data_IF_944925075125
#
_entry.id   IF_944925075125
#
_cell.length_a   1.000
_cell.length_b   1.000
_cell.length_c   1.000
_cell.angle_alpha   90.00
_cell.angle_beta   90.00
_cell.angle_gamma   90.00
#
_symmetry.space_group_name_H-M   'P 1'
#
loop_
_entity.id
_entity.type
_entity.pdbx_description
1 polymer ?
#
# COMPACT_ATOMS: atom_id res chain seq x y z
N UNK A 1 -1.25 7.96 18.54
CA UNK A 1 0.06 6.80 18.80
C UNK A 1 1.11 7.55 18.45
N UNK A 2 1.90 7.07 19.20
CA UNK A 2 3.20 7.37 19.63
C UNK A 2 4.08 6.46 18.46
N UNK A 3 4.60 6.67 17.69
CA UNK A 3 4.86 5.30 16.85
C UNK A 3 6.31 4.93 17.39
N UNK A 4 6.91 3.32 16.88
CA UNK A 4 8.20 3.11 17.81
C UNK A 4 9.36 3.60 16.65
N UNK A 5 10.00 3.63 17.14
CA UNK A 5 11.34 4.05 16.24
C UNK A 5 11.99 2.43 15.51
N UNK A 6 12.31 2.81 14.14
CA UNK A 6 12.66 1.55 13.86
C UNK A 6 13.46 0.84 14.38
N UNK A 7 13.97 -0.35 14.87
CA UNK A 7 14.95 -1.18 15.38
C UNK A 7 16.16 -0.98 14.46
N UNK A 8 16.31 -1.02 12.84
CA UNK A 8 17.14 -0.93 12.02
C UNK A 8 17.38 0.48 11.39
N UNK A 9 17.65 1.68 11.94
CA UNK A 9 17.54 2.87 11.89
C UNK A 9 18.99 3.21 10.71
N UNK A 10 19.62 2.23 10.58
CA UNK A 10 20.86 2.25 9.62
C UNK A 10 19.69 1.75 8.17
N UNK A 11 18.77 1.28 8.11
CA UNK A 11 18.53 1.05 6.88
C UNK A 11 17.09 1.93 6.90
N UNK A 12 16.77 2.44 7.68
CA UNK A 12 15.59 3.40 7.38
C UNK A 12 15.89 4.25 6.42
N UNK A 13 14.88 4.66 5.49
CA UNK A 13 14.69 5.72 4.38
C UNK A 13 14.23 7.18 4.90
N UNK A 14 14.33 8.46 3.97
CA UNK A 14 14.10 9.53 4.77
C UNK A 14 12.67 9.67 4.06
N UNK A 15 11.40 10.11 4.69
CA UNK A 15 9.90 10.12 4.64
C UNK A 15 9.73 10.32 3.63
N UNK A 16 10.40 11.18 2.69
CA UNK A 16 9.81 11.53 1.25
C UNK A 16 10.67 10.59 0.21
N UNK A 17 11.55 10.17 0.59
CA UNK A 17 11.90 8.63 -0.11
C UNK A 17 10.83 7.58 0.03
N UNK A 18 10.39 7.45 1.25
CA UNK A 18 9.42 6.35 1.57
C UNK A 18 8.08 6.64 0.71
N UNK A 19 7.41 8.07 0.55
CA UNK A 19 6.63 8.36 -0.11
C UNK A 19 7.06 8.18 -1.71
N UNK A 20 7.70 8.80 -1.68
CA UNK A 20 7.89 8.41 -3.43
C UNK A 20 8.56 6.65 -4.12
N UNK A 21 8.63 6.09 -3.51
CA UNK A 21 8.79 4.16 -3.11
C UNK A 21 6.94 4.21 -3.24
N UNK A 22 6.53 4.55 -1.91
CA UNK A 22 4.84 4.08 -2.06
C UNK A 22 4.26 4.43 -3.74
N UNK A 23 4.75 5.41 -3.60
CA UNK A 23 3.81 5.97 -5.28
C UNK A 23 3.72 5.22 -6.42
N UNK A 24 5.16 4.98 -6.34
CA UNK A 24 5.89 3.78 -7.57
C UNK A 24 5.05 2.65 -7.64
N UNK A 25 4.95 1.83 -6.38
CA UNK A 25 4.11 1.16 -6.18
C UNK A 25 2.59 0.90 -6.46
N UNK A 26 2.06 -0.41 -7.06
CA UNK A 26 1.01 -0.75 -7.73
C UNK A 26 0.26 -2.08 -6.52
N UNK A 27 1.31 -2.72 -5.52
CA UNK A 27 0.20 -3.74 -5.66
C UNK A 27 1.01 -4.46 -3.66
N UNK A 28 -0.28 -4.01 -2.91
CA UNK A 28 0.77 -4.47 -1.48
C UNK A 28 -0.69 -4.80 -0.43
N UNK A 29 0.06 -5.07 0.57
CA UNK A 29 -0.89 -5.82 1.69
C UNK A 29 -1.63 -4.94 2.90
N UNK A 30 -3.02 -5.29 2.51
CA UNK A 30 -3.57 -4.35 3.48
C UNK A 30 -4.27 -5.41 5.11
N UNK A 31 -3.60 -4.96 6.23
CA UNK A 31 -3.83 -5.41 7.08
C UNK A 31 -4.79 -4.87 8.09
N UNK A 32 -5.90 -5.67 8.60
CA UNK A 32 -7.04 -4.79 9.41
C UNK A 32 -7.38 -5.64 10.88
N UNK A 33 -7.68 -5.35 11.63
CA UNK A 33 -8.39 -6.02 12.99
C UNK A 33 -9.76 -6.87 12.43
N UNK A 34 -9.08 -8.03 12.40
CA UNK A 34 -10.33 -8.82 12.25
C UNK A 34 -11.09 -9.25 13.26
N UNK A 35 -12.50 -10.33 13.40
CA UNK A 35 -12.54 -10.97 14.61
C UNK A 35 -11.92 -11.37 16.05
N UNK A 36 -12.55 -11.18 17.06
CA UNK A 36 -11.96 -11.70 17.96
C UNK A 36 -10.11 -10.73 18.21
N UNK A 37 -9.69 -9.69 17.57
CA UNK A 37 -8.64 -9.12 17.58
C UNK A 37 -7.31 -9.82 16.50
N UNK A 38 -7.68 -11.01 15.86
CA UNK A 38 -7.29 -11.33 14.76
C UNK A 38 -6.50 -10.28 13.78
N UNK A 39 -5.22 -10.51 13.19
CA UNK A 39 -4.96 -9.53 12.28
C UNK A 39 -5.05 -10.26 11.23
N UNK A 40 -6.11 -9.76 10.39
CA UNK A 40 -6.76 -10.23 8.85
C UNK A 40 -5.86 -9.06 7.73
N UNK A 41 -5.23 -10.15 6.75
CA UNK A 41 -4.11 -8.94 5.86
C UNK A 41 -4.58 -9.68 4.62
N UNK A 42 -4.91 -8.78 3.53
CA UNK A 42 -5.31 -9.34 1.98
C UNK A 42 -4.32 -8.27 0.86
N UNK A 43 -3.55 -9.24 -0.03
CA UNK A 43 -3.25 -8.24 -1.10
C UNK A 43 -3.87 -7.49 -1.80
N UNK A 44 -3.75 -6.55 -2.60
CA UNK A 44 -4.31 -5.63 -3.20
C UNK A 44 -3.76 -4.94 -3.84
N UNK A 45 -4.18 -4.50 -5.10
CA UNK A 45 -4.03 -3.18 -6.27
C UNK A 45 -4.26 -1.73 -5.23
N UNK A 46 -3.27 -0.91 -5.64
CA UNK A 46 -3.68 0.49 -4.61
C UNK A 46 -2.97 1.15 -5.92
N UNK A 47 -3.48 2.62 -5.06
CA UNK A 47 -2.85 3.94 -6.09
C UNK A 47 -2.92 5.02 -4.94
N UNK A 48 -1.80 5.73 -5.25
CA UNK A 48 -2.05 6.91 -4.50
C UNK A 48 -2.05 8.31 -4.98
N UNK A 49 -2.95 9.38 -4.34
CA UNK A 49 -3.76 10.56 -5.21
C UNK A 49 -4.20 11.62 -3.87
N UNK A 50 -3.48 12.52 -3.93
CA UNK A 50 -3.18 13.82 -2.77
C UNK A 50 -2.90 13.14 -1.52
N UNK A 51 -2.04 12.38 -1.51
CA UNK A 51 -1.07 11.82 0.16
C UNK A 51 -2.14 10.94 0.29
N UNK A 52 -3.16 10.28 -0.09
CA UNK A 52 -3.41 9.29 0.46
C UNK A 52 -3.77 8.20 0.10
N UNK A 53 -3.85 6.69 0.33
CA UNK A 53 -3.59 5.20 -0.61
C UNK A 53 -5.05 4.92 -0.71
N UNK A 54 -5.29 4.82 -2.04
CA UNK A 54 -6.92 4.15 -3.13
C UNK A 54 -6.47 2.58 -2.96
N UNK A 55 -7.99 1.72 -2.62
CA UNK A 55 -7.91 0.57 -3.27
C UNK A 55 -9.05 0.35 -3.62
N UNK A 56 -9.73 -0.87 -4.64
CA UNK A 56 -11.00 -0.84 -4.92
C UNK A 56 -11.64 -2.17 -4.44
N UNK A 57 -12.29 -2.52 -4.22
CA UNK A 57 -12.58 -4.32 -3.35
C UNK A 57 -14.42 -4.39 -3.93
N UNK A 58 -15.00 -5.18 -3.93
CA UNK A 58 -16.26 -5.36 -3.68
C UNK A 58 -16.79 -4.56 -2.58
N UNK A 59 -18.21 -4.56 -2.86
CA UNK A 59 -19.30 -3.64 -1.70
C UNK A 59 -19.03 -4.30 -0.77
N UNK A 60 -18.96 -5.83 -0.28
CA UNK A 60 -18.95 -5.91 1.07
C UNK A 60 -18.22 -7.40 1.48
N UNK A 61 -17.92 -7.66 2.53
CA UNK A 61 -16.61 -8.55 2.74
C UNK A 61 -16.14 -8.08 3.97
N UNK A 62 -14.99 -9.17 4.18
CA UNK A 62 -15.01 -9.48 5.92
C UNK A 62 -13.73 -8.49 6.40
N UNK A 63 -12.87 -8.18 5.30
CA UNK A 63 -12.17 -6.61 5.44
C UNK A 63 -13.12 -5.25 5.60
N UNK A 64 -14.34 -5.24 5.26
CA UNK A 64 -15.39 -4.16 5.03
C UNK A 64 -15.76 -3.93 6.15
N UNK A 65 -16.30 -5.43 7.07
CA UNK A 65 -16.87 -5.47 8.01
C UNK A 65 -15.90 -5.26 9.11
N UNK A 66 -14.28 -5.39 9.17
CA UNK A 66 -13.40 -5.22 9.99
C UNK A 66 -13.21 -3.88 10.08
N UNK A 67 -13.61 -3.07 9.02
CA UNK A 67 -12.59 -1.45 9.17
C UNK A 67 -14.18 -0.87 9.11
N UNK A 68 -15.48 -1.61 9.14
CA UNK A 68 -16.52 -0.87 9.95
C UNK A 68 -16.38 -0.88 11.36
N UNK A 69 -15.81 -1.65 12.00
CA UNK A 69 -15.81 -1.87 13.74
C UNK A 69 -14.88 -1.24 14.26
N UNK A 70 -13.10 -1.26 13.03
CA UNK A 70 -11.86 -0.79 13.68
C UNK A 70 -11.23 -0.32 12.60
N UNK A 71 -11.22 0.72 12.40
CA UNK A 71 -10.80 1.85 10.99
C UNK A 71 -9.11 2.26 11.08
N UNK A 72 -8.39 1.15 12.07
CA UNK A 72 -6.71 1.44 12.11
C UNK A 72 -6.22 0.20 11.23
N UNK A 73 -5.57 0.40 10.22
CA UNK A 73 -4.61 -0.48 9.44
C UNK A 73 -3.26 -0.19 9.47
N UNK A 74 -3.00 -1.24 9.14
CA UNK A 74 -1.25 -1.04 8.47
C UNK A 74 -1.55 -1.65 7.16
N UNK A 75 -0.72 -1.15 5.92
CA UNK A 75 -0.59 -1.52 4.68
C UNK A 75 0.80 -1.61 4.47
N UNK A 76 1.41 -2.12 3.54
CA UNK A 76 2.71 -2.76 3.78
C UNK A 76 2.85 -3.00 1.85
N UNK A 77 4.27 -2.49 1.54
CA UNK A 77 4.62 -2.25 0.15
C UNK A 77 6.07 -2.77 0.31
N UNK A 78 6.52 -4.12 -1.07
CA UNK A 78 7.24 -4.37 -1.06
C UNK A 78 8.05 -4.05 -2.56
N UNK A 79 9.08 -3.41 -2.89
CA UNK A 79 8.76 -2.78 -4.12
C UNK A 79 10.12 -3.64 -5.05
N UNK A 80 11.10 -4.06 -4.37
CA UNK A 80 12.02 -4.47 -4.63
C UNK A 80 12.42 -5.80 -3.61
N UNK A 81 13.00 -7.05 -4.13
CA UNK A 81 12.74 -7.95 -3.32
C UNK A 81 13.85 -8.94 -4.48
N UNK A 82 15.49 -8.62 -3.78
CA UNK A 82 16.49 -9.74 -4.59
C UNK A 82 17.87 -10.63 -3.86
N UNK A 83 17.56 -11.88 -4.40
CA UNK A 83 18.43 -13.06 -3.57
C UNK A 83 19.83 -12.65 -3.40
N UNK A 84 20.75 -12.05 -3.57
CA UNK A 84 22.20 -11.85 -3.52
C UNK A 84 22.95 -13.49 -3.65
N UNK A 85 23.17 -14.15 -4.60
CA UNK A 85 23.39 -15.22 -5.43
C UNK A 85 24.67 -15.61 -3.79
N UNK A 86 25.05 -16.61 -3.15
CA UNK A 86 25.86 -17.56 -2.74
C UNK A 86 26.25 -16.30 -1.14
N UNK A 87 25.31 -15.69 -0.99
CA UNK A 87 26.03 -14.54 0.57
C UNK A 87 24.42 -14.70 1.84
N UNK A 88 23.18 -15.38 1.31
CA UNK A 88 23.05 -15.95 2.26
C UNK A 88 21.85 -14.70 2.56
N UNK A 89 21.75 -13.42 1.90
CA UNK A 89 20.93 -11.99 2.03
C UNK A 89 20.16 -11.78 0.79
N UNK A 90 19.35 -10.81 1.28
CA UNK A 90 18.77 -10.03 0.04
C UNK A 90 18.93 -8.53 -0.29
N UNK A 91 18.40 -8.43 -1.12
CA UNK A 91 18.53 -6.39 -1.34
C UNK A 91 16.78 -6.57 -1.30
N UNK A 92 16.34 -5.34 -0.75
CA UNK A 92 14.73 -4.65 -0.90
C UNK A 92 14.89 -3.72 -0.22
N UNK A 93 12.98 -3.04 -0.94
CA UNK A 93 12.97 -1.75 -0.54
C UNK A 93 11.44 -2.50 -0.08
N UNK A 94 10.84 -1.23 1.21
CA UNK A 94 9.81 -1.86 1.32
C UNK A 94 9.43 -0.51 2.20
N UNK A 95 7.72 -0.34 2.15
CA UNK A 95 7.27 0.86 2.88
C UNK A 95 6.03 0.48 3.29
N UNK A 96 6.02 0.70 5.02
CA UNK A 96 5.03 0.14 6.26
C UNK A 96 4.05 1.45 6.77
N UNK A 97 3.30 1.78 6.23
CA UNK A 97 2.17 2.43 6.37
C UNK A 97 0.77 2.39 7.60
N UNK A 98 1.05 2.99 8.68
CA UNK A 98 0.05 3.00 9.48
C UNK A 98 -1.14 4.25 9.37
N UNK A 99 -2.36 3.83 9.33
CA UNK A 99 -3.59 4.38 9.00
C UNK A 99 -4.78 4.22 9.36
N UNK A 100 -5.24 5.16 8.97
CA UNK A 100 -6.77 4.63 9.23
C UNK A 100 -7.71 4.88 7.91
N UNK A 101 -8.48 3.61 7.88
CA UNK A 101 -9.37 3.24 6.33
C UNK A 101 -10.48 3.44 6.63
N UNK A 102 -11.32 4.30 5.73
CA UNK A 102 -13.05 4.07 4.95
C UNK A 102 -13.07 4.21 4.05
N UNK A 103 -14.36 3.98 3.90
CA UNK A 103 -15.36 3.88 2.64
C UNK A 103 -15.37 5.16 2.06
N UNK A 104 -15.33 5.46 0.38
CA UNK A 104 -15.26 6.62 -0.23
C UNK A 104 -16.62 6.73 -0.06
N UNK A 105 -17.21 7.91 0.00
CA UNK A 105 -18.65 8.22 -0.29
C UNK A 105 -18.96 9.54 -1.19
N UNK A 106 -17.74 10.30 -1.01
CA UNK A 106 -18.44 11.04 -2.33
C UNK A 106 -18.21 10.65 -4.10
N UNK A 107 -19.00 10.97 -4.67
CA UNK A 107 -18.85 10.35 -5.76
C UNK A 107 -17.88 10.53 -6.77
N UNK A 108 -17.20 11.41 -6.67
CA UNK A 108 -16.28 12.81 -7.33
C UNK A 108 -14.74 11.62 -7.52
N UNK A 109 -14.69 11.86 -5.90
CA UNK A 109 -13.15 10.75 -5.50
C UNK A 109 -13.51 9.19 -5.47
N UNK A 110 -14.39 8.94 -5.78
CA UNK A 110 -14.87 7.51 -6.06
C UNK A 110 -14.47 7.33 -7.33
N UNK A 111 -15.16 8.35 -8.21
CA UNK A 111 -14.46 7.69 -9.78
C UNK A 111 -13.15 8.52 -10.22
N UNK A 112 -12.36 9.31 -9.46
CA UNK A 112 -10.99 9.82 -9.80
C UNK A 112 -10.60 8.54 -9.41
N UNK A 113 -10.48 7.82 -8.20
CA UNK A 113 -9.69 6.59 -7.68
C UNK A 113 -9.70 5.63 -8.74
N UNK A 114 -10.81 5.47 -9.05
CA UNK A 114 -10.88 4.08 -10.20
C UNK A 114 -9.97 4.59 -11.37
N UNK A 115 -10.42 5.68 -11.57
CA UNK A 115 -9.58 5.96 -12.98
C UNK A 115 -7.80 6.14 -12.73
N UNK A 116 -7.74 6.32 -11.30
CA UNK A 116 -6.21 6.42 -10.98
C UNK A 116 -5.66 4.87 -10.83
N UNK A 117 -6.60 4.33 -10.64
CA UNK A 117 -6.54 2.47 -10.15
C UNK A 117 -6.02 2.26 -11.69
N UNK A 118 -7.28 2.33 -12.32
CA UNK A 118 -7.10 1.38 -13.73
C UNK A 118 -5.50 1.96 -14.45
N UNK A 119 -5.17 3.20 -14.41
CA UNK A 119 -3.86 3.63 -14.99
C UNK A 119 -2.63 3.26 -14.48
N UNK A 120 -2.74 2.84 -12.86
CA UNK A 120 -1.44 2.18 -12.49
C UNK A 120 -1.39 0.64 -12.59
N UNK A 121 -2.52 -0.24 -12.88
CA UNK A 121 -2.30 -1.18 -13.80
C UNK A 121 -1.81 -1.34 -15.23
N UNK A 122 -1.77 -0.32 -15.93
CA UNK A 122 -0.61 -0.54 -17.45
C UNK A 122 -1.57 0.78 -17.95
N UNK A 123 -0.90 0.50 -19.31
CA UNK A 123 -1.34 1.68 -20.19
C UNK A 123 -2.55 1.14 -21.53
N UNK A 124 -3.82 1.89 -20.48
CA UNK A 124 -5.08 1.93 -21.07
C UNK A 124 -5.79 3.37 -21.11
N UNK A 125 -5.87 3.15 -22.68
CA UNK A 125 -6.46 4.29 -23.31
C UNK A 125 -7.68 5.04 -22.27
N UNK A 126 -7.90 6.54 -22.47
CA UNK A 126 -8.98 6.84 -22.03
C UNK A 126 -10.23 6.14 -21.84
N UNK A 127 -10.91 6.01 -23.37
CA UNK A 127 -11.78 5.38 -23.74
C UNK A 127 -12.17 4.43 -23.13
N UNK A 128 -11.24 3.20 -23.08
CA UNK A 128 -11.31 2.00 -22.16
C UNK A 128 -11.33 1.71 -21.01
N UNK A 129 -10.72 3.06 -20.46
CA UNK A 129 -10.93 3.32 -18.55
C UNK A 129 -11.93 3.50 -18.39
N UNK A 130 -12.93 4.84 -19.18
CA UNK A 130 -14.06 5.15 -18.80
C UNK A 130 -15.35 4.45 -19.57
N UNK A 131 -14.98 3.40 -20.41
CA UNK A 131 -16.09 2.15 -20.28
C UNK A 131 -15.93 1.40 -19.39
N UNK A 132 -14.66 1.19 -18.87
CA UNK A 132 -14.40 0.20 -17.48
C UNK A 132 -15.12 0.35 -16.59
N UNK A 133 -15.01 1.47 -16.02
CA UNK A 133 -15.11 2.35 -15.53
C UNK A 133 -17.06 2.79 -14.68
N UNK A 134 -18.04 3.22 -16.04
CA UNK A 134 -19.19 3.17 -16.46
C UNK A 134 -19.72 1.74 -16.62
N UNK A 135 -18.79 0.27 -16.91
CA UNK A 135 -19.55 -1.08 -16.38
C UNK A 135 -19.56 -1.23 -14.76
N UNK A 136 -18.18 -1.32 -14.16
CA UNK A 136 -18.07 -1.59 -12.94
C UNK A 136 -17.97 -0.77 -12.37
N UNK A 137 -18.20 0.67 -12.19
CA UNK A 137 -17.59 1.39 -11.07
C UNK A 137 -18.70 1.38 -10.01
N UNK A 138 -20.01 1.38 -10.88
CA UNK A 138 -21.07 1.46 -9.69
C UNK A 138 -21.41 -0.15 -8.83
N UNK A 139 -20.68 -1.11 -8.95
CA UNK A 139 -20.40 -2.67 -8.25
C UNK A 139 -18.98 -2.54 -7.42
N UNK A 140 -18.32 -1.49 -7.41
CA UNK A 140 -16.86 -1.49 -6.75
C UNK A 140 -16.95 -0.60 -5.90
N UNK A 141 -16.79 -0.96 -4.40
CA UNK A 141 -16.25 0.02 -3.48
C UNK A 141 -14.69 0.63 -3.58
N UNK A 142 -14.42 1.77 -2.83
CA UNK A 142 -13.12 2.33 -2.95
C UNK A 142 -12.85 2.53 -1.39
N UNK A 143 -11.99 2.49 -1.11
CA UNK A 143 -11.75 2.45 0.38
C UNK A 143 -10.27 3.17 0.44
N UNK A 144 -10.28 4.23 0.99
CA UNK A 144 -8.78 5.43 1.24
C UNK A 144 -8.32 5.01 2.69
N UNK A 145 -7.28 5.10 2.67
CA UNK A 145 -6.27 5.21 3.91
C UNK A 145 -5.97 6.44 4.14
N UNK A 146 -5.86 6.67 4.99
CA UNK A 146 -5.32 8.09 5.70
C UNK A 146 -3.77 7.66 6.45
N UNK A 147 -2.77 8.01 6.10
CA UNK A 147 -1.98 7.62 6.57
C UNK A 147 -1.65 8.51 7.82
N UNK A 148 -1.39 7.87 9.11
CA UNK A 148 -0.70 8.68 10.41
C UNK A 148 0.89 8.21 10.34
N UNK A 149 1.41 7.45 9.99
CA UNK A 149 2.63 7.29 10.46
C UNK A 149 3.20 6.36 9.02
N UNK A 150 4.12 6.62 8.71
CA UNK A 150 4.80 6.06 7.02
C UNK A 150 6.11 5.51 7.32
N UNK A 151 6.98 4.45 7.28
CA UNK A 151 8.04 3.92 7.42
C UNK A 151 9.03 3.55 6.60
N UNK A 152 9.92 3.82 5.60
CA UNK A 152 10.30 2.92 4.41
C UNK A 152 11.37 2.95 4.93
N UNK A 153 12.23 1.39 4.45
CA UNK A 153 13.34 0.42 4.51
C UNK A 153 13.90 -0.09 3.92
N UNK A 154 15.38 -0.01 3.42
CA UNK A 154 15.81 -0.23 2.11
C UNK A 154 17.32 -0.83 2.60
N UNK A 155 17.54 -1.80 1.69
CA UNK A 155 19.17 -2.13 1.75
C UNK A 155 19.53 -2.81 0.00
N UNK A 156 19.67 -1.36 -0.32
CA UNK A 156 20.30 -1.80 -1.95
C UNK A 156 21.59 -1.86 -2.49
N UNK A 157 22.70 -2.01 -1.45
CA UNK A 157 24.12 -2.59 -1.53
C UNK A 157 24.17 -4.00 -0.69
N UNK A 158 25.10 -4.40 -1.35
CA UNK A 158 25.72 -5.56 -0.22
C UNK A 158 27.43 -5.39 -0.49
N UNK A 159 27.74 -5.26 0.84
CA UNK A 159 29.36 -5.75 0.98
C UNK A 159 29.74 -6.76 2.06
N UNK A 160 30.21 -7.62 0.82
CA UNK A 160 31.07 -9.03 1.42
C UNK A 160 31.36 -9.00 2.73
N UNK A 161 31.20 -9.87 3.94
CA UNK A 161 32.40 -9.58 5.08
C UNK A 161 33.49 -9.55 5.18
N UNK A 162 34.38 -10.16 3.97
CA UNK A 162 35.72 -9.73 4.05
C UNK A 162 36.28 -8.30 3.76
N UNK A 163 35.13 -7.11 3.81
CA UNK A 163 35.53 -6.07 3.58
C UNK A 163 35.09 -5.08 4.82
N UNK A 164 34.65 -5.71 5.78
CA UNK A 164 34.59 -5.46 7.51
C UNK A 164 35.49 -5.37 8.55
N UNK A 165 37.12 -5.59 7.71
CA UNK A 165 37.83 -5.68 9.12
C UNK A 165 38.31 -4.34 8.45
#
# INVERSE_FOLDING_TARGET
MTPRPMHRQDRQLPQEEAWALLTQGTYGVLSVVGDEGWPYAVPMHYTVMDGQIYLHCAKTGYKLDAIARDDRVCFTVTLREELVQDHATSLYESVVVLGRAALVTDQATHQAALAHLVDALGRVSSDLRDQYIARRGQNTAVLVIRPVHLTGKAKRDFRPIQQRM
#
